data_IF_831243718423
#
_entry.id   IF_831243718423
#
_cell.length_a   1.000
_cell.length_b   1.000
_cell.length_c   1.000
_cell.angle_alpha   90.00
_cell.angle_beta   90.00
_cell.angle_gamma   90.00
#
_symmetry.space_group_name_H-M   'P 1'
#
loop_
_entity.id
_entity.type
_entity.pdbx_description
1 polymer ?
#
# COMPACT_ATOMS: atom_id res chain seq x y z
N UNK A 1 -3.38 3.23 -14.12
CA UNK A 1 -4.21 4.43 -12.93
C UNK A 1 -3.39 4.08 -11.71
N UNK A 2 -3.33 5.06 -10.96
CA UNK A 2 -2.88 4.86 -9.02
C UNK A 2 -4.33 4.70 -8.56
N UNK A 3 -4.28 3.68 -7.76
CA UNK A 3 -5.18 3.44 -6.48
C UNK A 3 -4.85 3.59 -5.35
N UNK A 4 -6.02 3.69 -4.32
CA UNK A 4 -6.16 3.69 -2.76
C UNK A 4 -6.86 2.38 -2.18
N UNK A 5 -6.49 1.46 -1.43
CA UNK A 5 -7.68 0.53 -0.77
C UNK A 5 -8.26 0.54 0.66
N UNK A 6 -7.24 1.46 1.26
CA UNK A 6 -7.24 1.45 2.71
C UNK A 6 -7.46 2.65 3.24
N UNK A 7 -7.52 3.66 2.90
CA UNK A 7 -8.16 4.87 3.18
C UNK A 7 -9.08 5.91 2.68
N UNK A 8 -9.75 6.57 2.99
CA UNK A 8 -10.97 7.75 2.77
C UNK A 8 -10.47 8.99 3.22
N UNK A 9 -11.19 9.92 2.89
CA UNK A 9 -11.42 11.40 3.44
C UNK A 9 -11.09 11.63 5.48
N UNK A 10 -10.73 11.78 5.55
CA UNK A 10 -10.41 12.25 7.56
C UNK A 10 -11.55 13.49 7.38
N UNK A 11 -13.15 12.45 7.77
CA UNK A 11 -14.21 12.86 8.43
C UNK A 11 -15.02 12.44 9.65
N UNK A 12 -14.33 10.86 9.93
CA UNK A 12 -14.94 10.36 11.16
C UNK A 12 -13.72 10.89 12.60
N UNK A 13 -14.64 11.79 13.82
CA UNK A 13 -14.52 12.20 14.52
C UNK A 13 -14.53 11.88 15.74
N UNK A 14 -13.76 11.55 16.87
CA UNK A 14 -13.36 10.88 17.78
C UNK A 14 -14.26 11.52 19.14
N UNK A 15 -15.12 11.51 19.72
CA UNK A 15 -15.93 12.56 20.97
C UNK A 15 -14.72 12.55 22.11
N UNK A 16 -13.59 11.95 22.03
CA UNK A 16 -12.63 12.84 23.08
C UNK A 16 -11.36 13.54 23.02
N UNK A 17 -11.11 13.92 21.48
CA UNK A 17 -10.86 14.68 20.36
C UNK A 17 -8.52 14.21 20.78
N UNK A 18 -8.71 12.88 21.11
CA UNK A 18 -7.67 12.07 21.02
C UNK A 18 -7.33 11.23 19.60
N UNK A 19 -6.32 11.27 18.86
CA UNK A 19 -6.30 10.10 17.79
C UNK A 19 -5.04 9.51 17.89
N UNK A 20 -4.22 9.47 19.03
CA UNK A 20 -3.14 8.43 19.19
C UNK A 20 -3.63 6.93 19.09
N UNK A 21 -2.86 5.92 18.13
CA UNK A 21 -2.92 4.57 18.07
C UNK A 21 -3.65 4.21 19.15
N UNK A 22 -4.53 3.15 19.53
CA UNK A 22 -5.13 2.18 20.58
C UNK A 22 -5.04 1.05 19.88
N UNK A 23 -4.09 -0.33 20.42
CA UNK A 23 -3.88 -1.32 20.27
C UNK A 23 -4.75 -2.04 20.59
N UNK A 24 -5.02 -3.27 19.91
CA UNK A 24 -6.06 -4.14 19.99
C UNK A 24 -6.31 -5.17 20.96
N UNK A 25 -5.15 -5.31 21.89
CA UNK A 25 -4.88 -5.74 23.07
C UNK A 25 -5.32 -5.26 24.04
N UNK A 26 -5.44 -3.96 24.41
CA UNK A 26 -5.91 -3.21 25.73
C UNK A 26 -7.10 -2.25 24.88
N UNK A 27 -7.89 -2.56 23.43
CA UNK A 27 -9.14 -2.37 23.21
C UNK A 27 -9.75 -3.12 22.53
N UNK A 28 -9.91 -4.61 22.72
CA UNK A 28 -10.60 -5.31 21.48
C UNK A 28 -11.61 -5.25 21.01
N UNK A 29 -11.77 -5.55 20.34
CA UNK A 29 -13.53 -5.39 19.84
C UNK A 29 -14.39 -5.93 20.32
N UNK A 30 -14.25 -6.26 21.39
CA UNK A 30 -15.19 -7.28 22.44
C UNK A 30 -15.55 -6.18 23.67
N UNK A 31 -14.94 -4.93 23.98
CA UNK A 31 -15.02 -3.88 24.64
C UNK A 31 -15.47 -2.88 24.22
N UNK A 32 -16.18 -1.99 25.08
CA UNK A 32 -16.18 -0.40 24.52
C UNK A 32 -15.03 0.53 25.05
N UNK A 33 -14.15 1.37 24.20
CA UNK A 33 -13.16 1.66 25.23
C UNK A 33 -12.50 1.07 25.91
N UNK A 34 -11.97 0.02 25.66
CA UNK A 34 -11.03 -0.80 26.36
C UNK A 34 -11.79 -1.69 27.29
N UNK A 35 -10.89 -2.44 28.02
CA UNK A 35 -10.64 -3.96 28.72
C UNK A 35 -11.82 -3.70 29.82
N UNK A 36 -12.32 -2.39 30.19
CA UNK A 36 -12.61 -2.15 31.73
C UNK A 36 -13.89 -1.77 31.04
N UNK A 37 -14.45 -1.49 30.03
CA UNK A 37 -15.52 -0.81 28.95
C UNK A 37 -16.68 -2.06 29.10
N UNK A 38 -18.03 -1.54 29.11
CA UNK A 38 -18.97 -2.65 28.54
C UNK A 38 -19.11 -3.76 27.69
N UNK A 39 -19.60 -4.99 27.50
CA UNK A 39 -18.97 -5.96 26.62
C UNK A 39 -20.02 -5.42 25.39
N UNK A 40 -19.61 -5.40 24.06
CA UNK A 40 -19.86 -5.58 22.90
C UNK A 40 -19.48 -6.18 22.06
N UNK A 41 -20.02 -6.63 20.98
CA UNK A 41 -20.06 -7.38 19.49
C UNK A 41 -20.15 -8.40 20.18
N UNK A 42 -21.24 -9.29 20.76
CA UNK A 42 -21.16 -11.06 21.07
C UNK A 42 -20.88 -11.48 19.76
N UNK A 43 -19.70 -12.43 20.24
CA UNK A 43 -19.81 -13.86 19.49
C UNK A 43 -18.81 -13.44 18.12
N UNK A 44 -18.46 -11.88 18.14
CA UNK A 44 -17.53 -11.20 16.91
C UNK A 44 -16.01 -12.13 17.49
N UNK A 45 -15.20 -12.96 16.51
CA UNK A 45 -14.17 -13.83 16.12
C UNK A 45 -12.81 -12.97 16.41
N UNK A 46 -13.29 -11.71 16.19
CA UNK A 46 -11.99 -10.90 15.75
C UNK A 46 -11.83 -10.57 13.96
N UNK A 47 -10.64 -9.93 13.42
CA UNK A 47 -10.35 -9.46 11.97
C UNK A 47 -9.95 -10.45 11.52
N UNK A 48 -9.41 -12.19 11.82
CA UNK A 48 -8.57 -13.32 11.47
C UNK A 48 -9.73 -14.00 10.37
N UNK A 49 -10.94 -13.88 11.08
CA UNK A 49 -12.40 -14.47 10.50
C UNK A 49 -12.75 -13.37 9.49
N UNK A 50 -12.27 -13.14 7.77
CA UNK A 50 -13.21 -12.43 7.13
C UNK A 50 -14.46 -12.97 6.67
N UNK A 51 -15.66 -13.46 7.02
CA UNK A 51 -16.95 -14.38 6.98
C UNK A 51 -17.49 -13.04 7.23
N UNK A 52 -18.89 -13.21 6.42
CA UNK A 52 -20.19 -12.36 6.55
C UNK A 52 -20.64 -13.08 7.95
N UNK A 53 -20.43 -14.07 8.06
CA UNK A 53 -21.52 -14.40 9.45
C UNK A 53 -20.60 -14.01 10.85
N UNK A 54 -19.18 -14.10 10.65
CA UNK A 54 -18.27 -12.94 11.62
C UNK A 54 -18.78 -11.79 11.42
N UNK A 55 -18.54 -10.72 10.10
CA UNK A 55 -18.35 -9.89 10.60
C UNK A 55 -20.23 -9.01 10.84
N UNK A 56 -21.44 -9.68 10.46
CA UNK A 56 -22.06 -9.82 11.20
C UNK A 56 -22.45 -9.43 12.48
N UNK A 57 -21.65 -10.00 13.34
CA UNK A 57 -21.86 -9.80 14.80
C UNK A 57 -20.54 -8.28 15.56
N UNK A 58 -20.08 -7.82 14.40
CA UNK A 58 -19.33 -6.43 14.58
C UNK A 58 -20.75 -5.43 14.19
N UNK A 59 -21.08 -4.72 15.54
CA UNK A 59 -22.04 -4.09 15.42
C UNK A 59 -21.90 -2.59 16.34
N UNK A 60 -21.06 -2.62 16.99
CA UNK A 60 -20.46 -0.89 17.42
C UNK A 60 -18.97 -0.97 17.30
N UNK A 61 -18.74 0.29 16.73
CA UNK A 61 -17.44 0.54 16.68
C UNK A 61 -16.62 0.66 17.39
N UNK A 62 -17.17 1.25 18.27
CA UNK A 62 -17.08 1.77 20.00
C UNK A 62 -15.66 1.11 20.57
N UNK A 63 -14.49 0.42 20.15
CA UNK A 63 -13.91 -0.33 21.08
C UNK A 63 -12.77 0.32 21.40
N UNK A 64 -12.27 0.87 20.55
CA UNK A 64 -10.87 1.91 20.49
C UNK A 64 -11.49 3.79 20.89
N UNK A 65 -12.43 3.72 19.98
CA UNK A 65 -12.77 5.04 20.16
C UNK A 65 -14.14 5.04 20.29
N UNK A 66 -15.11 6.22 20.39
CA UNK A 66 -16.00 6.60 20.69
C UNK A 66 -16.67 7.49 18.86
N UNK A 67 -16.29 6.87 17.73
CA UNK A 67 -16.33 7.74 16.42
C UNK A 67 -17.84 8.36 16.20
N UNK A 68 -17.98 9.08 15.85
CA UNK A 68 -18.95 10.00 14.55
C UNK A 68 -18.35 10.66 13.29
N UNK A 69 -19.41 10.79 12.64
CA UNK A 69 -18.60 11.87 11.87
C UNK A 69 -20.33 12.99 11.98
N UNK A 70 -19.33 14.07 11.82
CA UNK A 70 -20.48 15.38 11.98
C UNK A 70 -21.19 15.79 10.66
N UNK A 71 -22.50 15.99 11.63
CA UNK A 71 -23.57 16.20 10.80
C UNK A 71 -23.55 17.06 8.69
N UNK A 72 -22.81 17.85 9.19
CA UNK A 72 -22.34 18.70 7.83
C UNK A 72 -20.92 17.39 6.68
N UNK A 73 -20.87 16.30 7.26
CA UNK A 73 -20.23 15.23 6.54
C UNK A 73 -20.96 14.09 6.31
N UNK A 74 -21.66 14.07 7.15
CA UNK A 74 -22.33 12.54 6.59
C UNK A 74 -22.74 11.96 5.37
N UNK A 75 -22.36 12.62 4.27
CA UNK A 75 -22.52 11.93 2.96
C UNK A 75 -21.19 12.68 1.66
N UNK A 76 -20.58 13.00 2.82
CA UNK A 76 -18.97 13.66 2.43
C UNK A 76 -18.35 12.33 1.37
N UNK A 77 -18.58 11.10 1.29
CA UNK A 77 -17.78 9.82 1.17
C UNK A 77 -18.87 9.61 -0.27
N UNK A 78 -18.45 8.89 -1.35
CA UNK A 78 -18.97 8.05 -2.36
C UNK A 78 -18.20 7.15 -2.20
N UNK A 79 -19.05 5.65 -2.49
CA UNK A 79 -20.36 5.48 -2.62
C UNK A 79 -20.77 5.67 -1.40
N UNK A 80 -22.16 6.00 -0.70
CA UNK A 80 -22.69 5.99 0.39
C UNK A 80 -22.36 5.27 1.54
N UNK A 81 -21.88 3.87 1.36
CA UNK A 81 -21.55 3.05 2.27
C UNK A 81 -20.26 3.52 3.16
N UNK A 82 -19.71 4.15 2.65
CA UNK A 82 -17.67 4.76 2.84
C UNK A 82 -18.26 6.14 3.96
N UNK A 83 -19.56 5.82 4.38
CA UNK A 83 -20.11 7.15 5.57
C UNK A 83 -20.43 6.47 7.09
N UNK A 84 -20.33 5.10 7.01
CA UNK A 84 -20.73 4.45 8.11
C UNK A 84 -19.53 4.16 8.83
N UNK A 85 -19.17 4.83 9.75
CA UNK A 85 -18.13 4.15 11.15
C UNK A 85 -17.47 3.06 11.17
N UNK A 86 -18.97 2.02 11.14
CA UNK A 86 -18.34 0.93 10.87
C UNK A 86 -17.82 -0.17 10.35
N UNK A 87 -17.14 0.73 8.88
CA UNK A 87 -16.49 0.06 7.61
C UNK A 87 -14.88 0.79 8.16
N UNK A 88 -14.85 0.96 9.34
CA UNK A 88 -13.66 1.96 9.72
C UNK A 88 -12.53 1.13 10.84
N UNK A 89 -11.44 0.89 11.31
CA UNK A 89 -10.96 0.42 12.40
C UNK A 89 -11.19 1.14 13.47
N UNK A 90 -11.07 2.42 13.15
CA UNK A 90 -11.41 3.99 14.20
C UNK A 90 -10.76 3.64 15.62
N UNK A 91 -8.72 3.41 15.15
CA UNK A 91 -8.06 3.35 16.11
C UNK A 91 -7.47 4.39 15.93
N UNK A 92 -7.52 5.55 15.54
CA UNK A 92 -6.25 6.57 15.77
C UNK A 92 -5.28 6.45 14.81
N UNK A 93 -4.62 7.78 14.74
CA UNK A 93 -3.48 7.98 14.13
C UNK A 93 -2.11 6.61 13.60
N UNK A 94 -2.08 6.21 12.67
CA UNK A 94 -0.55 5.22 12.44
C UNK A 94 0.63 5.91 12.73
N UNK A 95 1.61 5.16 13.72
CA UNK A 95 3.13 5.43 13.51
C UNK A 95 3.87 4.56 12.70
N UNK A 96 2.94 3.64 11.28
CA UNK A 96 3.72 3.05 10.91
C UNK A 96 4.78 1.33 11.58
N UNK A 97 4.14 0.83 11.92
CA UNK A 97 5.14 0.28 13.39
C UNK A 97 4.09 -0.82 13.56
N UNK A 98 4.34 -2.14 13.48
CA UNK A 98 3.70 -3.34 13.97
C UNK A 98 2.27 -3.37 13.75
N UNK A 99 1.40 -3.54 14.93
CA UNK A 99 -0.22 -3.49 13.57
C UNK A 99 -0.62 -2.01 13.76
N UNK A 100 -0.04 -1.13 14.38
CA UNK A 100 -0.74 0.01 13.91
C UNK A 100 -0.47 0.84 12.06
N UNK A 101 0.37 -0.26 11.35
CA UNK A 101 0.63 -0.34 10.29
C UNK A 101 -0.44 -0.30 9.27
N UNK A 102 -1.41 -1.28 10.07
CA UNK A 102 -2.17 -1.59 9.32
C UNK A 102 -3.78 -1.50 9.35
N UNK A 103 -4.20 -0.96 10.73
CA UNK A 103 -5.03 -0.57 11.68
C UNK A 103 -5.56 1.00 11.86
N UNK A 104 -4.62 1.96 11.97
CA UNK A 104 -4.61 3.09 12.07
C UNK A 104 -4.88 4.06 11.00
N UNK A 105 -5.03 4.97 11.43
CA UNK A 105 -5.52 6.13 10.38
C UNK A 105 -4.31 6.69 9.92
N UNK A 106 -3.95 6.57 8.24
CA UNK A 106 -3.14 6.75 6.92
C UNK A 106 -2.67 8.43 7.02
N UNK A 107 -2.05 9.15 8.11
CA UNK A 107 -1.87 10.09 8.10
C UNK A 107 -2.76 11.68 8.44
N UNK A 108 -3.79 10.69 9.23
CA UNK A 108 -4.96 11.44 9.73
C UNK A 108 -6.34 10.96 8.49
N UNK A 109 -6.06 9.97 8.11
CA UNK A 109 -7.16 9.82 6.71
C UNK A 109 -7.78 7.84 7.15
N UNK A 110 -8.77 8.22 7.25
CA UNK A 110 -10.29 7.35 7.88
C UNK A 110 -9.70 6.16 7.60
N UNK A 111 -9.05 5.11 8.46
CA UNK A 111 -7.96 3.98 7.64
C UNK A 111 -9.46 2.90 7.70
N UNK A 112 -10.12 2.05 6.66
CA UNK A 112 -10.83 1.15 6.23
C UNK A 112 -10.43 -0.25 6.89
N UNK A 113 -11.44 -0.59 7.47
CA UNK A 113 -11.47 -2.19 7.79
C UNK A 113 -11.70 -2.95 6.76
N UNK A 114 -10.33 -3.17 6.13
CA UNK A 114 -10.34 -4.07 4.75
C UNK A 114 -10.50 -5.77 4.78
N UNK A 115 -10.11 -6.19 6.34
CA UNK A 115 -10.83 -7.36 6.89
C UNK A 115 -12.47 -7.75 6.50
N UNK A 116 -13.02 -6.70 6.51
CA UNK A 116 -14.70 -6.73 6.60
C UNK A 116 -15.06 -7.04 5.33
N UNK A 117 -16.36 -7.90 4.93
CA UNK A 117 -16.22 -8.43 3.29
C UNK A 117 -17.29 -7.57 3.09
N UNK A 118 -17.56 -6.47 3.38
CA UNK A 118 -18.70 -5.32 2.44
C UNK A 118 -17.49 -3.95 2.74
N UNK A 119 -16.23 -3.85 2.77
CA UNK A 119 -15.39 -3.13 2.75
C UNK A 119 -14.95 -3.99 1.32
N UNK A 120 -13.99 -5.38 1.18
CA UNK A 120 -13.84 -6.02 0.21
C UNK A 120 -14.34 -5.62 -0.91
N UNK A 121 -15.61 -6.29 -1.13
CA UNK A 121 -16.72 -6.83 -1.84
C UNK A 121 -16.91 -4.72 -2.95
N UNK A 122 -16.86 -3.79 -1.83
CA UNK A 122 -17.27 -2.64 -2.24
C UNK A 122 -15.99 -1.57 -2.73
N UNK A 123 -14.86 -2.16 -2.22
CA UNK A 123 -13.55 -1.96 -3.13
C UNK A 123 -13.31 -2.38 -4.51
N UNK A 124 -13.76 -3.61 -4.56
CA UNK A 124 -13.49 -4.44 -5.73
C UNK A 124 -14.56 -3.98 -6.46
N UNK A 125 -15.51 -4.03 -6.27
CA UNK A 125 -16.91 -3.26 -7.42
C UNK A 125 -16.52 -1.82 -8.13
N UNK A 126 -15.80 -0.88 -6.57
CA UNK A 126 -15.52 0.54 -7.38
C UNK A 126 -13.92 -0.04 -8.07
N UNK A 127 -13.48 -0.56 -8.09
CA UNK A 127 -12.55 -0.55 -9.43
C UNK A 127 -12.65 -1.31 -10.34
N UNK A 128 -13.40 -2.18 -10.36
CA UNK A 128 -13.90 -2.95 -11.35
C UNK A 128 -14.78 -2.32 -12.34
N UNK A 129 -15.63 -1.38 -11.66
CA UNK A 129 -15.81 -0.43 -12.41
C UNK A 129 -15.32 1.13 -13.52
N UNK A 130 -14.45 0.80 -12.95
CA UNK A 130 -13.11 2.02 -13.58
C UNK A 130 -12.60 1.04 -14.68
N UNK A 131 -12.18 -0.08 -14.38
CA UNK A 131 -12.20 -1.05 -15.73
C UNK A 131 -12.93 -1.60 -16.30
N UNK A 132 -14.12 -1.48 -16.49
CA UNK A 132 -15.11 -1.54 -17.26
C UNK A 132 -15.87 -0.32 -18.35
N UNK A 133 -15.37 0.66 -17.83
CA UNK A 133 -16.18 2.03 -17.85
C UNK A 133 -15.24 2.86 -18.66
N UNK A 134 -13.89 2.68 -18.79
CA UNK A 134 -12.76 3.44 -19.05
C UNK A 134 -11.78 2.72 -19.84
N UNK A 135 -11.73 1.32 -19.36
CA UNK A 135 -10.67 0.26 -20.26
C UNK A 135 -9.72 0.71 -20.09
N UNK A 136 -8.98 0.79 -19.01
CA UNK A 136 -7.54 1.16 -18.72
C UNK A 136 -6.82 -0.15 -18.40
N UNK A 137 -5.77 0.23 -18.75
CA UNK A 137 -4.86 -1.09 -18.85
C UNK A 137 -4.50 -1.92 -17.62
N UNK A 138 -3.89 -1.00 -16.26
CA UNK A 138 -3.50 -1.46 -15.54
C UNK A 138 -3.65 -0.22 -13.83
N UNK A 139 -2.68 -1.39 -12.79
CA UNK A 139 -3.23 -0.42 -11.20
C UNK A 139 -1.77 -0.48 -10.96
N UNK A 140 -1.39 1.10 -10.61
CA UNK A 140 -0.49 1.51 -9.28
C UNK A 140 -1.76 1.49 -8.54
N UNK A 141 -0.93 0.72 -7.12
CA UNK A 141 -1.57 0.81 -5.82
C UNK A 141 -0.69 1.23 -4.84
N UNK A 142 -1.29 2.11 -4.50
CA UNK A 142 -1.00 3.18 -3.22
C UNK A 142 -0.81 2.38 -2.30
N UNK A 143 0.20 2.37 -1.12
CA UNK A 143 0.42 2.00 0.27
C UNK A 143 -0.03 0.39 0.63
N UNK A 144 0.72 -0.05 -0.58
CA UNK A 144 0.30 -1.64 -0.42
C UNK A 144 0.19 -3.25 0.83
N UNK A 145 1.90 -2.09 1.48
CA UNK A 145 2.18 -2.92 2.61
C UNK A 145 1.05 -2.53 3.84
N UNK A 146 0.42 -1.49 4.07
CA UNK A 146 -0.81 -0.90 4.55
C UNK A 146 -1.87 -2.09 4.78
N UNK A 147 -2.14 -2.47 4.27
CA UNK A 147 -3.92 -2.83 4.08
C UNK A 147 -3.79 -5.08 4.04
N UNK A 148 -4.96 -5.52 4.35
CA UNK A 148 -4.89 -6.89 4.83
C UNK A 148 -4.21 -7.97 3.62
N UNK A 149 -3.61 -8.89 3.77
CA UNK A 149 -2.99 -9.86 2.99
C UNK A 149 -4.42 -10.34 1.96
N UNK A 150 -5.41 -10.82 3.36
CA UNK A 150 -6.80 -11.61 2.68
C UNK A 150 -7.36 -10.06 1.42
N UNK A 151 -7.25 -9.30 1.51
CA UNK A 151 -7.84 -8.36 1.20
C UNK A 151 -7.47 -8.15 -0.26
N UNK A 152 -5.89 -8.18 -0.51
CA UNK A 152 -5.17 -8.48 -1.89
C UNK A 152 -5.48 -10.35 -2.42
N UNK A 153 -5.34 -10.89 -1.21
CA UNK A 153 -5.49 -12.14 -2.02
C UNK A 153 -6.89 -12.54 -3.18
N UNK A 154 -8.00 -11.48 -2.54
CA UNK A 154 -9.23 -11.43 -3.18
C UNK A 154 -9.19 -10.43 -4.65
N UNK A 155 -8.71 -9.40 -4.28
CA UNK A 155 -9.15 -7.92 -4.75
C UNK A 155 -8.27 -8.24 -6.41
N UNK A 156 -7.14 -9.04 -6.51
CA UNK A 156 -5.95 -8.90 -7.41
C UNK A 156 -6.55 -9.79 -8.56
N UNK A 157 -7.51 -10.90 -8.11
CA UNK A 157 -7.89 -12.04 -8.77
C UNK A 157 -8.97 -11.50 -9.82
N UNK A 158 -10.02 -10.61 -8.84
CA UNK A 158 -10.79 -10.38 -9.27
C UNK A 158 -11.10 -8.86 -10.16
N UNK A 159 -9.89 -8.09 -10.41
CA UNK A 159 -9.74 -7.26 -11.12
C UNK A 159 -8.88 -7.64 -12.22
N UNK A 160 -7.47 -8.73 -12.57
CA UNK A 160 -7.51 -9.38 -13.67
C UNK A 160 -8.53 -10.75 -14.17
N UNK A 161 -9.63 -10.76 -13.44
CA UNK A 161 -10.89 -11.35 -13.91
C UNK A 161 -11.34 -10.44 -14.97
N UNK A 162 -12.05 -9.42 -14.13
CA UNK A 162 -12.42 -8.20 -14.66
C UNK A 162 -12.03 -7.69 -15.73
N UNK A 163 -10.80 -7.22 -15.91
CA UNK A 163 -9.68 -7.18 -17.01
C UNK A 163 -9.98 -8.19 -18.34
N UNK A 164 -9.78 -9.27 -17.84
CA UNK A 164 -9.91 -10.63 -19.05
C UNK A 164 -11.56 -10.26 -19.51
N UNK A 165 -12.47 -10.29 -19.06
CA UNK A 165 -13.83 -10.56 -19.03
C UNK A 165 -14.15 -8.71 -20.09
N UNK A 166 -13.24 -8.12 -20.14
CA UNK A 166 -13.54 -6.47 -20.87
C UNK A 166 -12.86 -6.69 -21.77
N UNK A 167 -12.33 -7.78 -22.43
CA UNK A 167 -11.35 -7.75 -23.36
C UNK A 167 -9.94 -6.77 -23.34
N UNK A 168 -8.93 -7.30 -21.86
CA UNK A 168 -8.17 -6.31 -21.93
C UNK A 168 -7.13 -7.37 -21.80
N UNK A 169 -6.33 -7.45 -22.44
CA UNK A 169 -5.01 -8.63 -22.07
C UNK A 169 -4.13 -7.60 -21.36
N UNK A 170 -3.10 -8.98 -20.80
CA UNK A 170 -2.32 -7.92 -19.69
C UNK A 170 -2.15 -6.86 -18.47
N UNK A 171 -3.25 -7.23 -18.10
CA UNK A 171 -3.62 -5.73 -16.99
C UNK A 171 -2.77 -5.84 -16.28
N UNK A 172 -2.19 -5.16 -16.07
CA UNK A 172 -0.65 -4.34 -15.38
C UNK A 172 -1.28 -4.15 -13.71
N UNK A 173 -0.43 -5.00 -12.56
CA UNK A 173 -1.13 -4.89 -11.58
C UNK A 173 0.56 -4.77 -10.40
N UNK A 174 0.86 -4.01 -9.99
CA UNK A 174 1.67 -3.53 -9.24
C UNK A 174 1.91 -2.92 -8.22
N UNK A 175 2.03 -3.31 -6.52
CA UNK A 175 2.14 -2.37 -5.49
C UNK A 175 3.00 -1.78 -4.53
N UNK A 176 2.99 -0.75 -4.11
CA UNK A 176 3.87 0.26 -3.51
C UNK A 176 4.34 -0.64 -2.79
N UNK A 177 5.62 -1.21 -1.96
CA UNK A 177 5.76 -1.43 -0.84
C UNK A 177 7.32 -0.65 -0.35
N UNK A 178 7.11 0.31 -0.42
CA UNK A 178 7.86 1.43 0.16
C UNK A 178 9.03 0.82 1.67
N UNK A 179 10.46 1.18 1.13
CA UNK A 179 11.10 0.24 1.73
C UNK A 179 12.49 1.16 1.34
N UNK A 180 13.41 1.26 2.10
CA UNK A 180 14.71 1.98 1.97
C UNK A 180 15.75 0.51 1.84
N UNK A 181 16.72 1.07 1.37
CA UNK A 181 17.84 -0.06 0.64
C UNK A 181 17.18 -0.80 -0.30
N UNK A 182 18.82 -1.78 -0.40
CA UNK A 182 18.68 -3.23 -1.58
C UNK A 182 17.79 -4.42 -0.78
N UNK A 183 16.96 -4.34 -0.38
CA UNK A 183 16.32 -5.70 0.08
C UNK A 183 15.35 -6.83 -0.77
N UNK A 184 15.99 -7.46 -1.62
CA UNK A 184 15.01 -8.45 -2.43
C UNK A 184 13.50 -9.01 -1.43
N UNK A 185 14.32 -9.18 -0.68
CA UNK A 185 13.63 -10.64 0.21
C UNK A 185 12.47 -9.78 1.12
N UNK A 186 12.50 -8.62 1.68
CA UNK A 186 11.42 -7.85 2.12
C UNK A 186 10.38 -7.39 1.09
N UNK A 187 10.73 -6.89 0.54
CA UNK A 187 9.64 -7.05 -1.41
C UNK A 187 8.90 -8.31 -1.94
N UNK A 188 9.97 -9.22 -1.76
CA UNK A 188 9.16 -10.28 -2.46
C UNK A 188 8.53 -11.04 -1.72
N UNK A 189 8.28 -10.68 -0.19
CA UNK A 189 6.91 -11.20 0.79
C UNK A 189 5.45 -11.00 0.09
N UNK A 190 5.34 -10.15 -0.24
CA UNK A 190 4.28 -9.79 -1.16
C UNK A 190 3.85 -10.28 -2.12
N UNK A 191 5.07 -10.34 -2.82
CA UNK A 191 4.44 -10.99 -4.34
C UNK A 191 3.88 -12.78 -3.90
N UNK A 192 4.38 -13.71 -3.15
CA UNK A 192 4.45 -14.45 -2.20
C UNK A 192 3.28 -14.70 -1.20
N UNK A 193 2.64 -13.69 -0.13
CA UNK A 193 2.18 -13.92 0.45
C UNK A 193 0.80 -13.43 0.65
N UNK A 194 0.66 -11.88 0.12
CA UNK A 194 -0.12 -10.86 -0.20
C UNK A 194 -0.22 -11.26 -1.93
N UNK A 195 -0.14 -11.80 -3.15
CA UNK A 195 -0.53 -12.64 -4.31
C UNK A 195 -0.11 -11.38 -5.29
N UNK A 196 0.34 -10.20 -5.00
CA UNK A 196 0.88 -9.42 -6.27
C UNK A 196 1.48 -10.11 -6.88
N UNK A 197 1.26 -9.63 -8.78
CA UNK A 197 1.71 -10.07 -9.95
C UNK A 197 3.44 -9.25 -9.81
N UNK A 198 3.24 -7.85 -8.98
CA UNK A 198 4.66 -7.21 -8.92
C UNK A 198 4.61 -6.12 -8.07
N UNK A 199 5.73 -5.70 -7.21
CA UNK A 199 5.56 -4.52 -6.69
C UNK A 199 7.04 -3.61 -7.26
N UNK A 200 6.74 -2.15 -7.03
CA UNK A 200 8.23 -1.64 -7.32
C UNK A 200 9.20 -1.79 -7.09
N UNK A 201 10.51 -1.93 -7.33
CA UNK A 201 11.46 -2.23 -7.18
C UNK A 201 12.33 -2.03 -6.58
N UNK A 202 12.17 -1.27 -5.33
CA UNK A 202 12.94 -1.11 -4.22
C UNK A 202 14.27 -0.98 -3.92
N UNK A 203 14.16 -2.65 -4.64
CA UNK A 203 15.64 -3.34 -4.24
C UNK A 203 16.69 -2.64 -5.17
N UNK A 204 15.88 -2.72 -6.44
CA UNK A 204 16.57 -2.06 -7.77
C UNK A 204 17.07 -0.48 -7.44
N UNK A 205 15.72 0.27 -7.10
CA UNK A 205 16.13 1.57 -6.67
C UNK A 205 17.25 1.89 -5.54
N UNK A 206 17.31 1.33 -4.59
CA UNK A 206 18.43 1.02 -3.62
C UNK A 206 19.83 0.85 -4.16
N UNK A 207 20.00 -0.03 -4.95
CA UNK A 207 21.34 -0.64 -5.30
C UNK A 207 21.59 0.43 -6.17
N UNK A 208 21.17 0.90 -7.41
CA UNK A 208 21.61 1.98 -8.25
C UNK A 208 21.82 3.23 -7.41
N UNK A 209 21.19 3.70 -6.20
CA UNK A 209 21.53 4.75 -5.69
C UNK A 209 22.76 4.52 -4.74
N UNK A 210 22.74 3.36 -4.48
CA UNK A 210 24.05 2.99 -3.55
C UNK A 210 25.51 3.13 -3.77
N UNK A 211 25.18 2.62 -5.60
CA UNK A 211 26.69 2.90 -6.23
C UNK A 211 26.54 4.11 -6.98
N UNK A 212 25.82 4.70 -7.77
CA UNK A 212 25.49 6.05 -8.27
C UNK A 212 25.83 6.94 -7.12
N UNK A 213 24.99 7.04 -6.26
CA UNK A 213 25.27 8.54 -5.29
C UNK A 213 25.90 7.92 -4.33
N UNK A 214 25.80 6.56 -3.51
CA UNK A 214 26.19 6.73 -2.27
C UNK A 214 28.00 6.08 -2.46
N UNK A 215 28.69 5.93 -3.44
CA UNK A 215 30.09 4.79 -3.39
C UNK A 215 30.10 3.86 -3.11
N UNK A 216 28.88 2.62 -2.63
CA UNK A 216 28.96 1.37 -2.86
C UNK A 216 29.75 0.99 -4.05
N UNK A 217 30.18 -0.50 -4.20
CA UNK A 217 31.01 -1.31 -5.58
C UNK A 217 29.72 -1.94 -5.77
N UNK A 218 29.97 -2.49 -7.57
CA UNK A 218 28.96 -3.15 -7.46
C UNK A 218 28.19 -4.29 -7.29
N UNK A 219 28.58 -4.90 -6.00
CA UNK A 219 28.55 -6.51 -5.80
C UNK A 219 26.90 -5.85 -5.33
N UNK A 220 26.33 -4.34 -4.77
CA UNK A 220 25.12 -4.81 -4.28
C UNK A 220 24.01 -4.96 -5.06
N UNK A 221 24.47 -4.52 -6.83
CA UNK A 221 23.61 -5.11 -7.26
C UNK A 221 23.54 -6.56 -7.84
N UNK A 222 24.94 -7.08 -7.66
CA UNK A 222 24.76 -8.56 -7.86
C UNK A 222 24.09 -9.09 -6.75
N UNK A 223 23.87 -8.82 -5.40
CA UNK A 223 23.22 -9.65 -4.20
C UNK A 223 21.39 -9.03 -4.45
N UNK A 224 21.67 -8.28 -5.22
CA UNK A 224 19.98 -7.89 -5.14
C UNK A 224 19.60 -8.34 -6.90
N UNK A 225 19.93 -9.05 -7.58
CA UNK A 225 19.87 -9.62 -8.70
C UNK A 225 19.75 -11.30 -8.61
N UNK A 226 20.71 -11.62 -7.40
CA UNK A 226 21.55 -12.98 -6.96
C UNK A 226 19.63 -13.51 -6.01
N UNK A 227 19.30 -12.00 -5.42
CA UNK A 227 18.24 -12.16 -4.64
C UNK A 227 16.20 -12.39 -5.57
N UNK A 228 15.94 -12.22 -6.72
CA UNK A 228 15.43 -12.37 -7.71
C UNK A 228 14.84 -13.67 -7.44
N UNK A 229 15.46 -14.57 -7.09
CA UNK A 229 14.90 -15.76 -6.92
C UNK A 229 13.51 -16.50 -5.89
N UNK A 230 14.07 -15.00 -5.12
CA UNK A 230 12.47 -15.06 -3.85
C UNK A 230 11.42 -14.50 -4.31
N UNK A 231 11.20 -13.62 -5.82
CA UNK A 231 9.34 -13.47 -6.19
C UNK A 231 9.09 -14.54 -6.36
N UNK A 232 7.59 -14.05 -6.60
CA UNK A 232 6.50 -15.23 -6.82
C UNK A 232 6.71 -15.73 -8.14
N UNK A 233 7.38 -16.76 -8.80
CA UNK A 233 7.85 -17.11 -10.54
C UNK A 233 9.17 -16.76 -10.42
N UNK A 234 9.70 -16.27 -9.61
CA UNK A 234 11.67 -16.21 -9.41
C UNK A 234 11.90 -15.40 -10.81
N UNK A 235 13.52 -15.37 -11.03
CA UNK A 235 13.78 -14.61 -11.53
C UNK A 235 13.28 -14.10 -13.23
N UNK A 236 12.32 -15.35 -13.71
CA UNK A 236 11.72 -14.81 -14.67
C UNK A 236 10.56 -13.91 -14.48
N UNK A 237 9.98 -13.91 -13.07
CA UNK A 237 8.75 -12.66 -12.68
C UNK A 237 9.82 -11.15 -12.13
N UNK A 238 10.86 -11.71 -11.80
CA UNK A 238 11.41 -10.44 -11.74
C UNK A 238 11.97 -9.36 -13.27
N UNK A 239 12.05 -10.08 -14.12
CA UNK A 239 11.64 -8.92 -15.71
C UNK A 239 10.90 -8.32 -15.54
N UNK A 240 9.46 -8.64 -14.99
CA UNK A 240 8.18 -7.40 -14.71
C UNK A 240 8.34 -6.90 -13.93
N UNK A 241 8.98 -6.94 -12.93
CA UNK A 241 9.14 -5.87 -11.92
C UNK A 241 9.22 -4.30 -12.31
N UNK A 242 8.54 -3.48 -11.89
CA UNK A 242 8.13 -2.19 -12.22
C UNK A 242 9.72 -1.23 -11.50
N UNK A 243 11.05 -1.31 -12.32
CA UNK A 243 11.99 -0.63 -11.85
C UNK A 243 12.24 0.69 -12.02
N UNK A 244 12.27 1.73 -10.95
CA UNK A 244 12.44 3.09 -11.44
C UNK A 244 13.66 3.29 -10.29
N UNK A 245 13.96 4.96 -10.46
CA UNK A 245 15.44 5.67 -9.76
C UNK A 245 14.55 6.61 -8.60
N UNK A 246 13.31 7.47 -9.13
CA UNK A 246 12.63 8.16 -7.93
C UNK A 246 11.81 8.05 -8.70
N UNK A 247 10.30 8.95 -7.75
CA UNK A 247 9.04 8.62 -7.59
C UNK A 247 8.38 9.95 -6.67
N UNK A 248 7.21 10.31 -6.59
CA UNK A 248 6.71 10.82 -5.57
C UNK A 248 7.14 11.76 -4.47
N UNK A 249 7.55 10.05 -3.63
CA UNK A 249 8.02 10.19 -2.41
C UNK A 249 9.48 10.96 -2.01
N UNK A 250 10.34 10.09 -2.94
CA UNK A 250 11.40 10.18 -2.83
C UNK A 250 11.84 11.27 -3.64
N UNK A 251 10.97 11.98 -4.12
CA UNK A 251 11.38 13.33 -5.32
C UNK A 251 12.24 12.25 -6.62
N UNK A 252 13.08 13.48 -7.56
CA UNK A 252 13.82 13.28 -8.46
C UNK A 252 14.87 12.63 -8.16
N UNK A 253 15.35 12.10 -9.07
CA UNK A 253 17.03 10.94 -8.87
C UNK A 253 17.97 12.11 -8.45
N UNK A 254 18.27 13.33 -9.32
CA UNK A 254 19.07 14.38 -9.43
C UNK A 254 19.00 15.15 -7.79
N UNK A 255 17.89 15.26 -6.70
CA UNK A 255 17.71 15.77 -5.90
C UNK A 255 18.31 14.36 -4.76
N UNK A 256 18.50 13.20 -4.84
CA UNK A 256 18.45 12.35 -4.08
C UNK A 256 20.37 12.06 -4.30
N UNK A 257 20.95 12.45 -5.51
CA UNK A 257 22.14 12.52 -6.18
C UNK A 257 22.88 14.00 -5.12
N UNK A 258 22.46 14.91 -5.45
CA UNK A 258 22.90 15.93 -4.50
C UNK A 258 22.95 15.75 -2.72
N UNK A 259 21.47 14.59 -2.42
CA UNK A 259 21.52 15.05 -1.03
C UNK A 259 22.83 14.21 -0.78
N UNK A 260 23.21 13.09 -1.60
CA UNK A 260 23.80 11.96 -1.17
C UNK A 260 25.44 12.43 -1.01
N UNK A 261 25.36 13.71 -2.77
CA UNK A 261 27.13 14.14 -2.54
C UNK A 261 26.83 15.38 -2.32
N UNK A 262 27.04 16.33 -1.59
CA UNK A 262 26.76 17.63 -1.41
C UNK A 262 28.22 18.46 -1.76
N UNK A 263 28.03 19.20 -2.92
CA UNK A 263 29.07 20.36 -2.89
C UNK A 263 29.21 19.64 -4.49
N UNK A 264 28.89 18.73 -5.25
CA UNK A 264 29.55 18.22 -6.83
C UNK A 264 28.77 19.12 -7.95
N UNK A 265 30.07 19.11 -8.74
CA UNK A 265 29.10 20.47 -9.78
C UNK A 265 28.01 19.28 -10.46
N UNK A 266 27.55 20.25 -11.38
CA UNK A 266 26.02 20.64 -12.21
C UNK A 266 25.99 19.09 -13.14
N UNK A 267 27.51 19.15 -13.87
CA UNK A 267 28.07 18.26 -14.73
C UNK A 267 27.92 17.00 -14.26
N UNK A 268 28.88 16.83 -13.03
CA UNK A 268 29.00 15.55 -12.28
C UNK A 268 27.89 14.87 -11.71
N UNK A 269 26.85 15.96 -11.34
CA UNK A 269 25.35 15.61 -11.11
C UNK A 269 24.57 14.81 -12.53
N UNK A 270 24.43 15.11 -13.38
CA UNK A 270 24.39 15.33 -14.99
C UNK A 270 24.78 13.77 -15.32
N UNK A 271 26.17 13.23 -14.77
CA UNK A 271 27.21 11.88 -15.62
C UNK A 271 26.14 11.43 -14.85
N UNK A 272 25.81 11.38 -13.59
CA UNK A 272 25.93 10.17 -12.21
C UNK A 272 24.43 9.87 -13.07
N UNK A 273 23.13 11.04 -13.12
CA UNK A 273 21.89 10.76 -13.57
C UNK A 273 21.86 10.08 -14.79
N UNK A 274 22.34 10.56 -16.02
CA UNK A 274 22.62 9.56 -16.90
C UNK A 274 23.38 8.44 -16.98
N UNK A 275 23.90 7.64 -16.03
CA UNK A 275 24.66 6.65 -15.81
C UNK A 275 23.56 5.82 -14.76
N UNK A 276 22.62 6.42 -14.26
CA UNK A 276 21.55 5.75 -13.78
C UNK A 276 20.69 5.41 -14.76
N UNK A 277 20.32 6.11 -15.05
CA UNK A 277 18.91 5.94 -16.26
C UNK A 277 19.49 5.12 -17.25
N UNK A 278 20.78 4.99 -17.87
CA UNK A 278 21.41 3.78 -18.50
C UNK A 278 21.20 2.99 -17.87
N UNK A 279 21.60 2.41 -16.62
CA UNK A 279 21.37 1.32 -15.96
C UNK A 279 19.49 1.01 -15.81
N UNK A 280 19.01 1.90 -15.25
CA UNK A 280 17.28 1.36 -14.99
C UNK A 280 16.68 0.83 -16.89
N UNK A 281 17.40 1.31 -17.54
CA UNK A 281 16.88 1.20 -19.03
C UNK A 281 17.32 -0.36 -19.72
N UNK A 282 18.47 -0.53 -19.47
CA UNK A 282 19.43 -1.58 -19.86
C UNK A 282 19.62 -2.12 -19.00
N UNK A 283 19.17 -2.65 -17.80
CA UNK A 283 19.42 -3.96 -16.67
C UNK A 283 17.88 -4.44 -17.06
N UNK A 284 17.70 -5.32 -16.21
CA UNK A 284 16.22 -6.44 -16.10
C UNK A 284 14.97 -5.15 -15.38
N UNK A 285 13.99 -5.79 -15.89
CA UNK A 285 12.68 -5.08 -15.31
C UNK A 285 11.94 -4.34 -16.06
N UNK A 286 10.94 -4.10 -15.55
CA UNK A 286 10.05 -2.59 -16.68
C UNK A 286 10.30 -1.29 -15.90
N UNK A 287 10.98 -0.68 -16.54
CA UNK A 287 11.67 0.74 -16.78
C UNK A 287 9.91 2.04 -16.49
N UNK A 288 10.61 2.64 -15.00
CA UNK A 288 9.30 3.75 -14.98
C UNK A 288 9.70 4.48 -14.60
N UNK A 289 10.07 5.59 -15.79
CA UNK A 289 10.81 6.92 -15.14
C UNK A 289 9.91 7.66 -14.79
N UNK A 290 10.25 8.46 -13.83
CA UNK A 290 9.27 9.83 -13.06
C UNK A 290 9.44 11.14 -13.94
N UNK A 291 8.26 11.78 -13.91
CA UNK A 291 8.11 12.75 -14.68
C UNK A 291 8.65 13.93 -14.01
N UNK A 292 10.32 14.57 -15.50
CA UNK A 292 10.57 15.56 -14.69
C UNK A 292 11.94 15.26 -14.59
N UNK A 293 12.09 14.45 -14.58
CA UNK A 293 13.87 13.17 -14.54
C UNK A 293 14.61 13.43 -15.97
N UNK A 294 13.58 13.50 -17.01
CA UNK A 294 14.12 13.42 -18.53
C UNK A 294 15.10 14.58 -18.69
#
# INVERSE_FOLDING_TARGET
MDIIANHTADVIQYKSGQYTYRDRANWPYSRKGGLKGPAINPGFAGDEDSSEANFAKLTDPGAAYEPFVPEAERNAKTPAWLNDPLFYHNRGDTTFRGENSRFGDFAGLDDLFTEHPRVRSGMIEIYADWIKRFGIDGYRIDTAKHVDPGFWQAFIPAMQSTAKQAGIPNFAIFGEVAHEGSDPGTIARYTRRDGYPAVLDFAFQGAVRAIVAQGKGTEVLADTFDGDVLYEGGEAAALAMPTFLGNHDMGRFAMLVRKDRPGISDAEVLARVSLAHAMLLTLRGSPVIYSGDE
#
